data_IF_438258167419
#
_entry.id   IF_438258167419
#
_cell.length_a   1.000
_cell.length_b   1.000
_cell.length_c   1.000
_cell.angle_alpha   90.00
_cell.angle_beta   90.00
_cell.angle_gamma   90.00
#
_symmetry.space_group_name_H-M   'P 1'
#
loop_
_entity.id
_entity.type
_entity.pdbx_description
1 polymer ?
#
# COMPACT_ATOMS: atom_id res chain seq x y z
N UNK A 1 51.91 15.96 -18.36
CA UNK A 1 52.55 15.49 -17.21
C UNK A 1 51.30 15.80 -15.83
N UNK A 2 50.31 16.43 -15.91
CA UNK A 2 49.24 16.04 -14.78
C UNK A 2 48.29 14.74 -14.68
N UNK A 3 47.99 15.00 -15.89
CA UNK A 3 47.77 13.99 -16.28
C UNK A 3 48.03 12.30 -16.12
N UNK A 4 49.75 12.13 -16.53
CA UNK A 4 50.13 10.67 -15.70
C UNK A 4 49.96 11.10 -14.02
N UNK A 5 49.59 11.66 -13.34
CA UNK A 5 49.79 11.49 -11.74
C UNK A 5 48.67 11.33 -11.43
N UNK A 6 47.47 11.65 -11.98
CA UNK A 6 46.35 11.54 -11.53
C UNK A 6 45.31 9.93 -11.73
N UNK A 7 46.26 9.37 -12.94
CA UNK A 7 46.22 7.84 -13.52
C UNK A 7 46.66 6.78 -12.47
N UNK A 8 47.71 7.04 -11.93
CA UNK A 8 48.74 6.80 -10.98
C UNK A 8 48.28 6.52 -9.92
N UNK A 9 47.54 7.17 -8.79
CA UNK A 9 46.59 7.51 -7.99
C UNK A 9 45.36 6.49 -7.68
N UNK A 10 44.83 7.09 -8.59
CA UNK A 10 43.22 5.95 -9.16
C UNK A 10 43.84 4.18 -8.82
N UNK A 11 44.89 3.99 -9.64
CA UNK A 11 44.98 2.41 -9.96
C UNK A 11 45.71 2.26 -7.78
N UNK A 12 46.38 2.84 -7.81
CA UNK A 12 46.98 2.55 -6.31
C UNK A 12 45.78 2.47 -4.99
N UNK A 13 44.97 3.29 -4.85
CA UNK A 13 43.69 3.08 -3.94
C UNK A 13 42.75 2.15 -4.25
N UNK A 14 42.65 1.54 -5.86
CA UNK A 14 41.85 0.26 -6.40
C UNK A 14 42.14 -0.68 -5.72
N UNK A 15 43.80 -1.02 -5.43
CA UNK A 15 44.61 -2.43 -5.50
C UNK A 15 44.67 -1.98 -3.83
N UNK A 16 44.67 -1.09 -3.46
CA UNK A 16 44.98 -1.27 -1.71
C UNK A 16 43.15 -1.53 -1.31
N UNK A 17 42.61 -1.23 -1.55
CA UNK A 17 41.13 -1.75 -1.52
C UNK A 17 40.82 -2.60 -1.68
N UNK A 18 40.76 -3.31 -2.34
CA UNK A 18 41.36 -4.89 -3.32
C UNK A 18 41.87 -6.07 -2.04
N UNK A 19 42.75 -5.87 -1.68
CA UNK A 19 43.61 -6.35 -0.54
C UNK A 19 43.33 -6.30 0.54
N UNK A 20 42.54 -5.27 0.85
CA UNK A 20 41.89 -5.04 2.55
C UNK A 20 40.27 -5.99 2.32
N UNK A 21 39.85 -6.41 1.41
CA UNK A 21 38.63 -7.10 1.04
C UNK A 21 39.07 -8.19 1.60
N UNK A 22 39.98 -8.43 0.53
CA UNK A 22 40.42 -10.07 0.59
C UNK A 22 41.46 -10.41 1.86
N UNK A 23 41.30 -9.53 2.84
CA UNK A 23 41.88 -10.38 4.27
C UNK A 23 40.84 -10.47 5.56
N UNK A 24 39.61 -9.49 5.04
CA UNK A 24 38.71 -9.46 6.23
C UNK A 24 38.24 -10.74 5.86
N UNK A 25 37.86 -11.41 4.50
CA UNK A 25 37.63 -12.92 4.03
C UNK A 25 37.89 -13.82 4.11
N UNK A 26 39.44 -13.88 4.74
CA UNK A 26 40.36 -14.61 5.10
C UNK A 26 39.83 -14.63 6.41
N UNK A 27 40.01 -13.71 7.34
CA UNK A 27 39.66 -13.63 9.07
C UNK A 27 38.47 -14.48 9.11
N UNK A 28 37.23 -13.81 8.61
CA UNK A 28 35.98 -14.44 8.12
C UNK A 28 36.14 -16.40 8.33
N UNK A 29 36.92 -16.37 7.51
CA UNK A 29 36.77 -18.41 7.24
C UNK A 29 37.61 -18.71 7.83
N UNK A 30 38.21 -18.72 8.99
CA UNK A 30 39.33 -19.54 10.53
C UNK A 30 38.86 -19.25 11.41
N UNK A 31 37.47 -17.92 11.59
CA UNK A 31 36.53 -18.45 12.79
C UNK A 31 35.44 -19.52 12.89
N UNK A 32 35.22 -20.07 11.53
CA UNK A 32 34.22 -21.30 11.32
C UNK A 32 34.56 -22.35 11.62
N UNK A 33 35.33 -22.08 11.43
CA UNK A 33 36.35 -23.81 11.73
C UNK A 33 36.94 -24.33 13.13
N UNK A 34 36.45 -23.24 14.19
CA UNK A 34 36.86 -23.39 15.55
C UNK A 34 35.59 -23.79 16.53
N UNK A 35 34.61 -24.15 16.32
CA UNK A 35 33.56 -24.38 16.55
C UNK A 35 32.90 -25.85 16.74
N UNK A 36 33.76 -26.35 16.92
CA UNK A 36 32.98 -27.68 17.17
C UNK A 36 33.16 -28.86 18.38
N UNK A 37 31.95 -28.18 19.07
CA UNK A 37 31.39 -28.63 20.30
C UNK A 37 31.02 -30.34 19.80
N UNK A 38 31.32 -31.66 20.77
CA UNK A 38 31.04 -32.49 20.77
C UNK A 38 29.78 -33.04 21.53
N UNK A 39 28.90 -33.64 20.88
CA UNK A 39 27.78 -33.99 21.97
C UNK A 39 27.89 -35.05 23.08
N UNK A 40 27.16 -34.34 24.38
CA UNK A 40 27.06 -35.26 25.40
C UNK A 40 25.99 -35.63 25.61
N UNK A 41 25.94 -36.91 25.65
CA UNK A 41 24.98 -37.97 26.10
C UNK A 41 24.01 -37.80 27.23
N UNK A 42 22.57 -37.56 27.62
CA UNK A 42 21.74 -37.23 28.65
C UNK A 42 21.24 -38.45 29.00
N UNK A 43 21.29 -39.34 30.24
CA UNK A 43 21.27 -40.55 30.72
C UNK A 43 19.42 -40.41 31.05
N UNK A 44 18.47 -41.32 30.58
CA UNK A 44 17.01 -41.41 31.03
C UNK A 44 16.94 -41.91 32.75
N UNK A 45 16.32 -41.22 32.95
CA UNK A 45 15.47 -41.54 34.52
C UNK A 45 14.43 -41.82 34.33
N UNK A 46 14.42 -43.21 35.20
CA UNK A 46 12.81 -43.83 35.35
C UNK A 46 11.79 -42.91 36.47
N UNK A 47 10.84 -42.98 35.85
CA UNK A 47 9.93 -42.81 37.09
C UNK A 47 8.82 -43.73 37.43
N UNK A 48 8.57 -43.62 38.49
CA UNK A 48 8.26 -45.08 38.99
C UNK A 48 6.64 -44.26 39.39
N UNK A 49 6.22 -45.32 38.81
CA UNK A 49 4.55 -45.11 39.28
C UNK A 49 3.84 -44.67 40.67
N UNK A 50 3.14 -44.25 40.60
CA UNK A 50 2.40 -43.86 42.09
C UNK A 50 0.98 -43.96 41.87
N UNK A 51 0.02 -45.53 42.24
CA UNK A 51 -1.31 -45.67 42.07
C UNK A 51 -2.23 -44.48 43.29
N UNK A 52 -3.16 -43.53 42.67
CA UNK A 52 -3.86 -42.82 43.60
C UNK A 52 -5.09 -43.19 43.32
N UNK A 53 -5.76 -43.83 44.78
CA UNK A 53 -7.11 -44.07 44.31
C UNK A 53 -7.94 -43.24 43.97
N UNK A 54 -9.05 -44.21 43.31
CA UNK A 54 -10.16 -43.11 42.66
C UNK A 54 -10.89 -43.04 43.30
N UNK A 55 -11.58 -41.60 43.91
CA UNK A 55 -12.65 -40.52 44.31
C UNK A 55 -13.98 -40.65 43.59
N UNK A 56 -15.38 -41.33 43.55
CA UNK A 56 -16.47 -41.21 43.44
C UNK A 56 -16.99 -39.89 43.27
N UNK A 57 -16.87 -39.16 42.45
CA UNK A 57 -17.52 -37.55 42.22
C UNK A 57 -19.47 -37.97 41.96
N UNK A 58 -19.65 -37.50 42.93
CA UNK A 58 -21.09 -37.23 42.34
C UNK A 58 -21.76 -36.59 41.10
N UNK A 59 -22.16 -36.69 40.28
CA UNK A 59 -22.69 -35.77 39.31
C UNK A 59 -23.22 -34.47 39.32
N UNK A 60 -22.43 -33.56 38.58
CA UNK A 60 -22.67 -31.57 38.99
C UNK A 60 -23.84 -31.71 37.97
N UNK A 61 -25.22 -30.91 38.88
CA UNK A 61 -26.27 -30.88 37.56
C UNK A 61 -25.32 -29.71 36.59
N UNK A 62 -25.97 -30.98 35.49
CA UNK A 62 -25.69 -29.95 33.68
C UNK A 62 -26.29 -28.65 33.94
N UNK A 63 -25.47 -27.46 33.52
CA UNK A 63 -25.84 -26.12 33.50
C UNK A 63 -26.87 -25.88 32.52
N UNK A 64 -28.22 -25.12 33.11
CA UNK A 64 -29.16 -24.96 31.75
C UNK A 64 -28.45 -24.35 30.35
N UNK A 65 -28.48 -24.40 29.11
CA UNK A 65 -27.69 -23.67 27.83
C UNK A 65 -28.48 -22.15 28.63
N UNK A 66 -27.15 -21.16 28.49
CA UNK A 66 -27.87 -19.78 28.58
C UNK A 66 -27.91 -18.92 27.65
N UNK A 67 -29.06 -17.93 26.94
CA UNK A 67 -29.65 -18.04 25.60
C UNK A 67 -28.84 -17.63 25.03
N UNK A 68 -28.35 -17.57 24.15
CA UNK A 68 -27.64 -17.94 22.76
C UNK A 68 -27.38 -16.44 22.63
N UNK A 69 -26.55 -15.06 23.01
CA UNK A 69 -26.66 -13.50 22.69
C UNK A 69 -27.75 -13.71 21.60
N UNK A 70 -28.47 -13.21 20.69
CA UNK A 70 -29.20 -13.11 19.72
C UNK A 70 -28.43 -11.59 19.39
N UNK A 71 -27.68 -12.12 17.86
CA UNK A 71 -27.08 -10.78 17.62
C UNK A 71 -28.24 -9.74 16.59
N UNK A 72 -28.75 -8.37 17.24
CA UNK A 72 -29.36 -7.84 16.50
C UNK A 72 -28.29 -7.44 15.29
N UNK A 73 -29.12 -7.95 13.58
CA UNK A 73 -28.57 -7.60 12.42
C UNK A 73 -29.46 -6.31 11.75
N UNK A 74 -30.23 -5.77 12.66
CA UNK A 74 -29.93 -4.64 12.31
C UNK A 74 -29.05 -3.63 11.88
N UNK A 75 -28.96 -2.63 10.58
CA UNK A 75 -28.35 -1.83 10.21
C UNK A 75 -28.63 -0.82 11.06
N UNK A 76 -27.28 -0.76 11.93
CA UNK A 76 -27.20 0.82 13.09
C UNK A 76 -27.45 1.84 12.66
N UNK A 77 -28.40 2.61 12.68
CA UNK A 77 -29.14 3.78 11.48
C UNK A 77 -27.87 4.78 11.66
N UNK A 78 -27.68 5.81 10.54
CA UNK A 78 -26.77 6.63 10.35
C UNK A 78 -26.97 7.59 11.43
N UNK A 79 -26.02 7.92 11.80
CA UNK A 79 -26.10 9.26 12.72
C UNK A 79 -26.78 10.52 12.18
N UNK A 80 -27.49 11.62 12.68
CA UNK A 80 -28.12 12.48 11.45
C UNK A 80 -26.88 13.37 11.52
N UNK A 81 -26.70 13.73 10.29
CA UNK A 81 -25.56 14.57 9.49
C UNK A 81 -24.38 13.94 9.61
N UNK A 82 -24.41 12.75 9.45
CA UNK A 82 -23.49 11.85 8.80
C UNK A 82 -23.68 11.23 6.93
N UNK A 83 -22.82 10.87 6.56
CA UNK A 83 -23.42 9.99 4.77
C UNK A 83 -22.01 9.34 4.84
N UNK A 84 -22.16 8.41 3.67
CA UNK A 84 -20.99 7.13 3.50
C UNK A 84 -20.33 8.00 2.48
N UNK A 85 -18.69 8.10 2.62
CA UNK A 85 -17.87 8.56 1.69
C UNK A 85 -17.86 8.02 0.40
N UNK A 86 -17.51 8.88 -0.33
CA UNK A 86 -17.52 8.62 -2.19
C UNK A 86 -16.79 7.57 -2.39
N UNK A 87 -15.58 7.65 -1.76
CA UNK A 87 -14.45 6.79 -2.01
C UNK A 87 -14.44 5.09 -1.63
N UNK A 88 -14.64 5.22 -0.62
CA UNK A 88 -14.58 3.75 -0.09
C UNK A 88 -15.74 3.23 0.99
N UNK A 89 -16.95 4.21 1.21
CA UNK A 89 -18.42 3.95 1.73
C UNK A 89 -18.39 3.65 2.98
N UNK A 90 -17.34 4.44 3.75
CA UNK A 90 -17.23 4.64 5.17
C UNK A 90 -18.20 5.27 5.62
N UNK A 91 -18.97 5.06 6.54
CA UNK A 91 -19.79 6.23 7.42
C UNK A 91 -18.54 7.75 8.18
N UNK A 92 -19.03 8.57 7.61
CA UNK A 92 -18.14 9.85 8.21
C UNK A 92 -19.48 11.03 8.14
N UNK A 93 -18.70 12.12 8.91
CA UNK A 93 -19.46 13.24 8.76
C UNK A 93 -19.83 13.77 6.91
N UNK A 94 -20.99 14.83 7.35
CA UNK A 94 -21.43 14.63 5.83
C UNK A 94 -20.58 15.46 5.24
N UNK A 95 -20.01 16.60 5.97
CA UNK A 95 -19.04 17.66 5.49
C UNK A 95 -17.37 16.57 4.95
N UNK A 96 -16.97 15.69 5.60
CA UNK A 96 -16.27 14.94 5.09
C UNK A 96 -15.90 13.97 4.07
N UNK A 97 -17.12 13.36 4.00
CA UNK A 97 -17.80 12.20 3.15
C UNK A 97 -17.34 12.58 1.93
N UNK A 98 -18.07 13.57 1.63
CA UNK A 98 -17.53 14.37 0.38
C UNK A 98 -16.89 15.35 0.00
N UNK A 99 -15.81 15.68 1.12
CA UNK A 99 -14.95 16.70 0.55
C UNK A 99 -14.10 16.26 -0.56
N UNK A 100 -13.11 17.15 -0.96
CA UNK A 100 -12.24 17.19 -2.04
C UNK A 100 -11.59 15.63 -1.76
N UNK A 101 -11.34 14.88 -2.39
CA UNK A 101 -10.28 13.86 -2.33
C UNK A 101 -8.78 14.61 -2.54
N UNK A 102 -7.52 14.14 -1.90
CA UNK A 102 -6.44 14.59 -1.84
C UNK A 102 -5.47 13.26 -2.50
N UNK A 103 -4.99 13.39 -3.42
CA UNK A 103 -4.17 11.91 -3.44
C UNK A 103 -2.50 12.32 -3.21
N UNK A 104 -1.83 11.93 -2.79
CA UNK A 104 -0.48 11.99 -2.71
C UNK A 104 0.74 10.83 -3.01
N UNK A 105 1.62 11.55 -3.96
CA UNK A 105 2.41 10.08 -4.09
C UNK A 105 3.67 9.85 -3.18
N UNK A 106 3.93 8.83 -3.18
CA UNK A 106 4.66 8.42 -1.85
C UNK A 106 5.73 7.61 -2.91
N UNK A 107 7.04 7.14 -1.79
CA UNK A 107 8.22 7.01 -2.90
C UNK A 107 8.22 5.06 -1.85
N UNK A 108 8.42 4.58 -2.54
CA UNK A 108 8.69 2.90 -2.24
C UNK A 108 10.15 2.38 -2.49
N UNK A 109 11.35 3.28 -2.54
CA UNK A 109 12.75 2.96 -2.30
C UNK A 109 12.84 2.04 -0.76
N UNK A 110 13.37 1.50 -0.44
CA UNK A 110 13.84 0.88 0.81
C UNK A 110 14.19 1.70 1.99
N UNK A 111 15.10 2.47 1.35
CA UNK A 111 15.69 3.89 2.05
C UNK A 111 14.22 4.69 2.84
N UNK A 112 13.39 4.38 2.41
CA UNK A 112 11.92 5.88 1.71
C UNK A 112 11.13 4.85 3.30
N UNK A 113 11.63 3.75 3.58
CA UNK A 113 10.53 3.09 4.53
C UNK A 113 10.99 3.02 6.14
N UNK A 114 10.12 2.93 6.97
CA UNK A 114 8.73 3.00 6.89
C UNK A 114 7.70 4.44 5.95
N UNK A 115 6.93 3.80 5.46
CA UNK A 115 6.14 5.38 4.87
C UNK A 115 5.05 5.67 5.72
N UNK A 116 4.78 6.94 5.55
CA UNK A 116 3.76 7.09 6.67
C UNK A 116 2.29 7.41 5.94
N UNK A 117 1.06 7.89 6.67
CA UNK A 117 -0.26 8.02 6.03
C UNK A 117 -1.35 7.15 5.30
N UNK A 118 -0.72 5.70 5.62
CA UNK A 118 -1.45 4.64 4.54
C UNK A 118 -2.89 4.55 5.69
N UNK A 119 -2.98 4.80 6.90
CA UNK A 119 -3.65 4.11 7.45
C UNK A 119 -5.19 5.09 7.61
N UNK A 120 -4.75 5.99 7.03
CA UNK A 120 -6.10 7.29 6.96
C UNK A 120 -6.32 7.41 5.84
N UNK A 121 -5.43 6.55 4.41
CA UNK A 121 -6.14 6.64 3.35
C UNK A 121 -7.00 5.79 2.81
N UNK A 122 -8.01 6.27 2.27
CA UNK A 122 -9.16 5.24 1.60
C UNK A 122 -9.09 4.79 0.37
N UNK A 123 -8.41 4.94 -0.57
CA UNK A 123 -7.83 3.97 -1.72
C UNK A 123 -6.09 4.36 -1.18
N UNK A 124 -5.45 3.39 -1.76
CA UNK A 124 -3.94 3.22 -2.55
C UNK A 124 -3.86 2.52 -3.47
N UNK A 125 -3.23 3.34 -4.66
CA UNK A 125 -2.96 2.50 -5.02
C UNK A 125 -1.10 2.29 -5.12
N UNK A 126 -0.69 1.03 -5.74
CA UNK A 126 0.88 0.78 -6.16
C UNK A 126 1.23 0.23 -7.18
N UNK A 127 2.08 0.96 -7.94
CA UNK A 127 2.61 0.04 -9.74
C UNK A 127 4.00 0.84 -9.98
N UNK A 128 4.38 0.02 -10.71
CA UNK A 128 6.11 0.09 -10.98
C UNK A 128 6.48 1.28 -11.15
N UNK A 129 7.53 1.74 -11.10
CA UNK A 129 8.32 3.27 -11.47
C UNK A 129 9.60 3.30 -11.92
N UNK A 130 10.76 4.40 -11.88
CA UNK A 130 11.76 4.17 -12.75
C UNK A 130 12.73 2.90 -11.82
N UNK A 131 13.45 3.03 -12.81
CA UNK A 131 14.84 2.11 -12.23
C UNK A 131 14.18 0.99 -11.17
N UNK A 132 13.19 0.42 -11.75
CA UNK A 132 12.87 -1.11 -11.04
C UNK A 132 12.33 -0.49 -9.66
N UNK A 133 12.08 0.56 -9.10
CA UNK A 133 11.55 0.76 -8.15
C UNK A 133 9.62 0.84 -8.57
N UNK A 134 9.11 0.53 -7.21
CA UNK A 134 7.49 1.13 -7.60
C UNK A 134 7.21 2.17 -6.69
N UNK A 135 6.16 2.82 -6.65
CA UNK A 135 5.46 4.18 -5.84
C UNK A 135 3.94 3.68 -5.45
N UNK A 136 3.64 4.84 -4.55
CA UNK A 136 2.50 4.89 -3.98
C UNK A 136 1.83 6.00 -4.92
N UNK A 137 0.38 5.47 -4.17
CA UNK A 137 -0.40 6.96 -4.25
C UNK A 137 -1.28 6.72 -3.54
N UNK A 138 -1.39 7.34 -2.42
CA UNK A 138 -2.49 7.57 -0.98
C UNK A 138 -3.80 8.63 -1.64
N UNK A 139 -4.80 8.26 -1.30
CA UNK A 139 -5.88 8.90 -1.87
C UNK A 139 -7.45 8.97 -0.25
N UNK A 140 -7.15 10.39 -0.04
CA UNK A 140 -7.61 10.68 1.62
C UNK A 140 -8.89 11.39 0.68
N UNK A 141 -10.18 11.16 1.79
CA UNK A 141 -11.53 11.87 1.84
C UNK A 141 -11.96 12.20 3.29
N UNK A 142 -12.58 11.58 3.65
CA UNK A 142 -12.99 11.39 5.23
C UNK A 142 -11.72 11.35 6.40
N UNK A 143 -10.51 10.46 5.55
CA UNK A 143 -9.27 10.43 6.61
C UNK A 143 -8.29 11.07 6.92
N UNK A 144 -8.38 11.93 8.24
CA UNK A 144 -6.70 12.89 7.79
C UNK A 144 -4.98 11.79 8.98
N UNK A 145 -4.70 12.59 7.69
CA UNK A 145 -2.95 12.17 8.11
C UNK A 145 -2.11 13.28 8.32
N UNK A 146 -1.82 13.24 9.78
CA UNK A 146 -0.67 14.29 10.18
C UNK A 146 0.43 14.16 9.62
N UNK A 147 1.06 12.85 8.98
CA UNK A 147 2.10 12.68 8.44
C UNK A 147 2.20 11.81 7.53
N UNK A 148 2.20 12.34 5.83
CA UNK A 148 2.19 11.49 4.33
C UNK A 148 3.60 11.76 4.18
N UNK A 149 4.00 10.81 3.45
CA UNK A 149 5.45 10.79 3.19
C UNK A 149 6.44 9.10 2.86
N UNK A 150 7.54 9.40 2.62
CA UNK A 150 7.96 10.56 1.44
C UNK A 150 7.34 11.15 0.03
N UNK A 151 7.13 12.42 0.37
CA UNK A 151 6.10 12.58 -1.08
C UNK A 151 7.05 12.61 -2.40
N UNK A 152 6.94 12.13 -3.21
CA UNK A 152 7.96 11.67 -4.85
C UNK A 152 7.35 12.03 -5.87
N UNK A 153 7.97 12.10 -6.96
CA UNK A 153 7.78 12.25 -8.59
C UNK A 153 6.93 11.66 -8.52
N UNK A 154 6.05 12.16 -9.67
CA UNK A 154 4.58 11.72 -10.52
C UNK A 154 4.90 10.60 -11.54
N UNK A 155 4.41 10.28 -12.28
CA UNK A 155 4.62 9.69 -13.43
C UNK A 155 2.90 9.27 -14.22
N UNK A 156 2.88 9.22 -15.81
CA UNK A 156 1.66 9.63 -16.55
C UNK A 156 0.16 9.11 -15.90
N UNK A 157 0.63 7.64 -15.68
CA UNK A 157 -0.42 6.69 -15.15
C UNK A 157 -1.27 7.14 -13.53
N UNK A 158 -0.23 7.66 -12.75
CA UNK A 158 -1.09 8.32 -11.57
C UNK A 158 -1.56 9.44 -11.64
N UNK A 159 -1.47 10.28 -12.57
CA UNK A 159 -1.87 11.34 -12.79
C UNK A 159 -2.92 11.19 -13.82
N UNK A 160 -3.41 10.13 -14.37
CA UNK A 160 -4.56 9.53 -15.07
C UNK A 160 -5.49 9.09 -13.86
N UNK A 161 -5.28 7.93 -12.83
CA UNK A 161 -5.94 7.59 -11.75
C UNK A 161 -5.94 8.88 -10.79
N UNK A 162 -5.40 9.60 -10.43
CA UNK A 162 -5.60 11.16 -9.88
C UNK A 162 -7.17 11.49 -10.42
N UNK A 163 -7.35 11.82 -11.62
CA UNK A 163 -8.07 12.56 -11.94
C UNK A 163 -9.66 11.67 -12.34
N UNK A 164 -9.04 10.13 -11.83
CA UNK A 164 -10.61 9.18 -12.29
C UNK A 164 -11.12 9.92 -10.57
N UNK A 165 -10.46 10.28 -10.00
CA UNK A 165 -11.46 11.20 -8.59
C UNK A 165 -10.95 12.59 -8.21
N UNK A 166 -10.89 12.89 -9.50
CA UNK A 166 -10.81 14.86 -9.64
C UNK A 166 -10.36 14.81 -8.46
N UNK A 167 -8.94 14.49 -7.90
CA UNK A 167 -8.10 14.68 -6.58
C UNK A 167 -7.46 15.91 -6.41
N UNK A 168 -7.43 16.89 -5.72
CA UNK A 168 -6.11 17.37 -5.21
C UNK A 168 -4.50 16.66 -5.44
N UNK A 169 -3.97 17.05 -6.55
CA UNK A 169 -2.64 16.06 -6.64
C UNK A 169 -1.42 16.51 -6.16
N UNK A 170 -0.53 15.82 -4.95
CA UNK A 170 0.01 16.42 -4.25
C UNK A 170 1.57 15.34 -4.78
N UNK A 171 2.54 15.88 -5.23
CA UNK A 171 3.77 15.11 -5.79
C UNK A 171 4.94 15.87 -5.37
N UNK A 172 5.79 15.33 -5.63
CA UNK A 172 7.58 16.32 -5.83
C UNK A 172 8.05 16.02 -7.20
N UNK A 173 7.70 16.94 -7.94
CA UNK A 173 7.93 17.03 -9.24
C UNK A 173 7.35 15.58 -10.15
N UNK A 174 8.16 15.33 -11.22
CA UNK A 174 7.72 14.13 -11.92
C UNK A 174 8.63 14.33 -13.37
N UNK A 175 8.85 12.78 -14.19
CA UNK A 175 9.08 13.13 -15.91
C UNK A 175 8.32 14.12 -16.94
N UNK A 176 9.44 14.73 -17.42
CA UNK A 176 9.31 15.52 -18.47
C UNK A 176 7.53 15.19 -19.19
N UNK A 177 7.29 13.73 -19.67
CA UNK A 177 5.78 13.79 -19.82
C UNK A 177 4.44 14.17 -19.03
N UNK A 178 4.93 13.47 -17.95
CA UNK A 178 4.09 14.10 -16.92
C UNK A 178 4.29 15.19 -16.17
N UNK A 179 4.95 15.78 -16.68
CA UNK A 179 5.16 17.47 -16.22
C UNK A 179 4.43 18.33 -17.25
N UNK A 180 4.80 18.12 -18.59
CA UNK A 180 4.97 19.00 -20.26
C UNK A 180 3.55 18.53 -20.51
N UNK A 181 2.84 17.61 -20.10
CA UNK A 181 2.21 16.85 -21.33
C UNK A 181 0.87 16.47 -20.40
N UNK A 182 1.21 14.77 -19.69
CA UNK A 182 0.20 14.89 -18.73
C UNK A 182 -0.77 16.14 -17.90
N UNK A 183 -0.01 16.45 -17.27
CA UNK A 183 -0.65 17.28 -15.73
C UNK A 183 -1.42 18.51 -16.91
N UNK A 184 -0.75 18.88 -17.95
CA UNK A 184 -1.33 20.42 -18.53
C UNK A 184 -2.92 19.52 -19.43
N UNK A 185 -2.96 18.31 -20.32
CA UNK A 185 -4.34 17.56 -20.56
C UNK A 185 -4.95 17.13 -19.33
N UNK A 186 -4.72 17.26 -18.22
CA UNK A 186 -5.39 16.91 -16.96
C UNK A 186 -6.05 18.10 -16.09
N UNK A 187 -5.84 18.68 -16.54
CA UNK A 187 -5.63 20.51 -15.76
C UNK A 187 -7.36 21.01 -15.58
N UNK A 188 -8.42 20.10 -16.00
CA UNK A 188 -9.82 19.86 -15.97
C UNK A 188 -10.26 18.99 -14.66
N UNK A 189 -9.05 18.02 -14.20
CA UNK A 189 -9.68 16.64 -13.83
C UNK A 189 -8.68 16.22 -12.61
N UNK A 190 -7.80 16.95 -12.21
CA UNK A 190 -6.99 17.27 -11.11
C UNK A 190 -6.56 18.94 -10.52
N UNK A 191 -6.13 18.72 -9.29
CA UNK A 191 -5.59 19.85 -9.10
C UNK A 191 -4.14 19.84 -8.80
N UNK A 192 -3.25 20.19 -9.44
CA UNK A 192 -1.65 19.63 -9.37
C UNK A 192 -1.26 20.77 -7.80
N UNK A 193 -1.04 20.33 -7.41
CA UNK A 193 -0.15 20.81 -6.01
C UNK A 193 1.61 20.40 -5.95
N UNK A 194 2.50 20.65 -7.14
CA UNK A 194 3.66 20.17 -7.21
C UNK A 194 4.30 20.92 -6.48
N UNK A 195 5.22 20.16 -5.55
CA UNK A 195 6.47 21.08 -4.44
C UNK A 195 7.69 22.32 -4.96
N UNK A 196 7.66 21.49 -6.06
CA UNK A 196 8.69 22.27 -7.16
C UNK A 196 7.55 23.30 -7.58
N UNK A 197 6.24 23.86 -8.32
CA UNK A 197 5.94 24.51 -8.77
C UNK A 197 5.93 26.04 -8.19
N UNK A 198 6.11 26.26 -6.79
CA UNK A 198 6.32 27.49 -5.99
C UNK A 198 5.03 28.06 -5.92
N UNK A 199 3.99 27.15 -6.03
CA UNK A 199 3.02 27.33 -5.32
C UNK A 199 2.13 27.41 -4.14
N UNK A 200 3.29 27.42 -3.32
CA UNK A 200 3.07 27.47 -1.61
C UNK A 200 2.50 26.44 -0.62
N UNK A 201 2.14 25.40 -1.62
CA UNK A 201 1.71 24.20 -1.06
C UNK A 201 2.86 23.79 -0.05
N UNK A 202 2.53 22.95 1.50
CA UNK A 202 3.56 23.09 2.28
C UNK A 202 4.04 21.90 2.54
N UNK A 203 4.52 21.59 1.71
CA UNK A 203 5.98 20.43 1.81
C UNK A 203 7.50 21.20 2.53
N UNK A 204 7.42 19.94 3.84
CA UNK A 204 9.21 19.99 4.20
C UNK A 204 9.29 18.78 4.30
N UNK A 205 10.82 19.14 4.56
CA UNK A 205 11.76 17.91 4.36
C UNK A 205 12.22 17.46 6.11
N UNK A 206 12.17 16.49 6.51
CA UNK A 206 12.42 15.71 7.58
C UNK A 206 14.39 15.29 7.64
N UNK A 207 15.19 15.80 8.92
CA UNK A 207 16.16 15.54 9.11
C UNK A 207 16.63 14.31 9.51
N UNK A 208 15.84 12.92 9.99
CA UNK A 208 16.15 12.04 9.93
C UNK A 208 16.24 10.93 8.88
N UNK A 209 16.04 11.50 7.66
CA UNK A 209 16.81 10.87 6.08
C UNK A 209 17.16 11.61 5.44
N UNK A 210 17.67 11.27 4.23
CA UNK A 210 18.65 11.05 3.39
C UNK A 210 17.65 11.67 2.10
N UNK A 211 17.98 13.14 1.34
CA UNK A 211 17.05 13.52 -0.01
C UNK A 211 17.69 12.66 -0.68
N UNK A 212 17.09 12.38 -1.58
CA UNK A 212 15.29 13.23 -1.68
C UNK A 212 14.29 11.98 -1.18
N UNK A 213 14.07 10.94 -0.24
CA UNK A 213 13.34 9.97 0.61
C UNK A 213 13.13 11.27 1.69
N UNK A 214 13.27 12.30 2.06
CA UNK A 214 12.86 13.24 3.24
C UNK A 214 11.78 13.87 3.18
N UNK A 215 10.88 14.40 2.05
CA UNK A 215 10.04 15.26 1.25
C UNK A 215 8.39 14.93 2.72
N UNK A 216 7.72 15.15 3.08
CA UNK A 216 7.07 14.71 3.71
C UNK A 216 5.88 16.60 3.72
N UNK A 217 4.29 16.00 3.91
CA UNK A 217 3.18 16.85 3.91
C UNK A 217 2.12 16.38 4.97
N UNK A 218 0.72 17.04 5.20
CA UNK A 218 -0.21 16.64 5.10
C UNK A 218 -1.78 16.68 4.84
N UNK A 219 -2.69 16.13 5.26
CA UNK A 219 -4.01 16.23 4.87
C UNK A 219 -4.55 17.70 4.84
N UNK A 220 -3.88 18.01 6.20
CA UNK A 220 -4.93 19.45 6.37
C UNK A 220 -4.13 20.97 5.76
N UNK A 221 -2.96 20.47 5.82
CA UNK A 221 -1.71 21.33 4.05
C UNK A 221 -2.41 21.21 2.68
N UNK A 222 -2.65 20.18 2.40
CA UNK A 222 -2.70 19.82 0.96
C UNK A 222 -4.54 20.96 0.66
N UNK A 223 -5.14 20.49 1.57
CA UNK A 223 -6.56 20.72 1.70
C UNK A 223 -6.77 22.36 1.73
N UNK A 224 -5.72 23.30 2.84
CA UNK A 224 -5.39 24.32 2.77
C UNK A 224 -4.95 25.13 1.39
N UNK A 225 -3.70 24.46 0.77
CA UNK A 225 -3.25 24.69 -0.52
C UNK A 225 -4.03 24.50 -1.52
N UNK A 226 -5.36 23.31 -1.55
CA UNK A 226 -6.32 23.48 -2.46
C UNK A 226 -7.23 24.73 -2.29
N UNK A 227 -7.72 24.84 -1.37
CA UNK A 227 -8.59 26.29 -0.95
C UNK A 227 -7.74 27.61 -1.55
N UNK A 228 -6.53 27.80 -1.48
CA UNK A 228 -5.74 28.92 -2.03
C UNK A 228 -5.52 28.73 -3.58
N UNK A 229 -5.71 27.86 -4.45
CA UNK A 229 -6.09 27.84 -5.47
C UNK A 229 -7.12 27.91 -6.13
N UNK A 230 -8.07 28.08 -5.23
CA UNK A 230 -9.11 28.19 -5.61
C UNK A 230 -10.54 26.45 -5.74
N UNK A 231 -9.72 26.18 -4.94
CA UNK A 231 -10.50 24.72 -5.30
C UNK A 231 -11.92 24.69 -4.50
N UNK A 232 -12.81 23.54 -4.58
CA UNK A 232 -13.98 23.71 -3.43
C UNK A 232 -13.36 23.13 -2.65
N UNK A 233 -14.20 23.20 -1.66
CA UNK A 233 -13.63 22.46 -0.48
C UNK A 233 -14.65 21.21 -0.20
N UNK A 234 -16.01 20.91 -1.32
CA UNK A 234 -16.62 19.93 -1.24
C UNK A 234 -16.94 19.51 -2.66
N UNK A 235 -16.81 18.05 -3.17
CA UNK A 235 -16.69 17.90 -4.50
C UNK A 235 -18.00 16.97 -4.44
N UNK A 236 -19.03 17.26 -5.82
CA UNK A 236 -19.85 16.77 -6.32
C UNK A 236 -19.67 15.66 -7.57
N UNK A 237 -19.73 14.52 -7.53
CA UNK A 237 -19.95 13.83 -9.12
C UNK A 237 -18.75 13.02 -9.27
N UNK A 238 -17.87 12.34 -8.32
CA UNK A 238 -17.51 11.40 -8.10
C UNK A 238 -18.12 10.25 -8.43
N UNK A 239 -17.82 8.85 -9.22
CA UNK A 239 -18.71 7.83 -9.86
C UNK A 239 -19.05 7.29 -9.23
N UNK A 240 -20.11 6.91 -9.22
CA UNK A 240 -20.70 5.75 -8.14
C UNK A 240 -20.13 5.01 -8.23
N UNK A 241 -19.48 3.79 -6.81
CA UNK A 241 -19.47 2.99 -6.84
C UNK A 241 -20.04 2.20 -6.17
N UNK A 242 -20.42 0.89 -6.19
CA UNK A 242 -21.08 0.17 -5.37
C UNK A 242 -20.57 -0.20 -4.14
N UNK A 243 -21.01 -0.33 -3.29
CA UNK A 243 -20.35 -0.42 -1.81
C UNK A 243 -21.83 -1.50 -1.26
N UNK A 244 -20.80 -2.57 -0.60
CA UNK A 244 -21.97 -3.50 0.30
C UNK A 244 -21.37 -3.46 1.88
N UNK A 245 -22.14 -3.86 2.76
CA UNK A 245 -21.62 -4.34 3.97
C UNK A 245 -21.31 -5.59 4.62
N UNK A 246 -20.72 -5.92 5.49
CA UNK A 246 -19.88 -7.27 6.00
C UNK A 246 -21.01 -8.24 5.73
N UNK A 247 -20.28 -9.15 5.54
CA UNK A 247 -20.62 -10.69 5.59
C UNK A 247 -20.49 -11.19 6.91
N UNK A 248 -21.50 -11.58 7.61
CA UNK A 248 -21.43 -11.79 8.70
C UNK A 248 -20.13 -13.10 9.21
N UNK A 249 -19.54 -12.30 10.61
CA UNK A 249 -18.48 -13.41 10.67
C UNK A 249 -18.24 -14.68 10.81
N UNK A 250 -19.58 -15.77 10.93
CA UNK A 250 -19.62 -16.71 11.32
C UNK A 250 -19.43 -17.30 9.65
N UNK A 251 -19.65 -16.60 8.14
CA UNK A 251 -19.83 -16.58 7.24
C UNK A 251 -18.52 -16.52 6.74
N UNK A 252 -17.31 -16.30 7.25
CA UNK A 252 -16.57 -15.38 6.61
C UNK A 252 -15.39 -16.75 6.35
N UNK A 253 -14.49 -16.94 5.89
CA UNK A 253 -13.15 -17.56 5.67
C UNK A 253 -12.42 -17.27 6.74
N UNK A 254 -11.86 -19.09 6.99
CA UNK A 254 -10.87 -19.08 8.39
C UNK A 254 -9.66 -18.40 8.44
N UNK A 255 -9.30 -18.52 7.10
CA UNK A 255 -7.47 -17.51 6.55
C UNK A 255 -7.73 -17.59 4.83
N UNK A 256 -7.10 -16.72 4.27
CA UNK A 256 -6.77 -16.50 3.23
C UNK A 256 -5.33 -15.55 3.07
N UNK A 257 -4.87 -15.63 1.96
CA UNK A 257 -3.85 -15.06 2.14
C UNK A 257 -3.31 -14.64 0.88
N UNK A 258 -2.43 -13.76 0.31
CA UNK A 258 -1.90 -12.95 -0.68
C UNK A 258 -0.51 -12.56 -1.15
N UNK A 259 0.07 -13.04 -2.31
CA UNK A 259 1.07 -12.82 -2.54
C UNK A 259 1.29 -12.27 -3.93
N UNK A 260 2.29 -10.93 -4.06
CA UNK A 260 2.22 -10.10 -5.09
C UNK A 260 3.87 -9.99 -4.73
N UNK A 261 4.68 -10.37 -5.77
CA UNK A 261 6.26 -10.14 -6.12
C UNK A 261 6.24 -8.89 -6.83
N UNK A 262 6.68 -7.21 -6.11
CA UNK A 262 7.40 -6.37 -6.83
C UNK A 262 8.42 -6.23 -6.81
N UNK A 263 9.26 -5.58 -7.50
CA UNK A 263 10.51 -5.35 -7.45
C UNK A 263 11.72 -4.70 -6.52
N UNK A 264 10.75 -3.96 -5.93
CA UNK A 264 10.81 -3.84 -4.22
C UNK A 264 10.81 -4.30 -3.21
N UNK A 265 10.04 -5.43 -3.43
CA UNK A 265 9.62 -6.10 -2.81
C UNK A 265 8.41 -7.29 -2.84
N UNK A 266 8.29 -8.03 -1.72
CA UNK A 266 7.57 -9.11 -2.03
C UNK A 266 6.23 -8.47 -1.20
N UNK A 267 5.28 -8.04 -1.23
CA UNK A 267 3.72 -7.61 -1.35
C UNK A 267 2.97 -9.00 -0.27
N UNK A 268 2.98 -8.83 0.96
CA UNK A 268 2.01 -9.77 1.39
C UNK A 268 0.68 -9.37 2.39
N UNK A 269 -0.12 -10.13 1.86
CA UNK A 269 -1.60 -9.90 2.58
C UNK A 269 -2.23 -10.92 3.09
N UNK A 270 -2.39 -11.30 4.72
CA UNK A 270 -2.92 -12.76 5.56
C UNK A 270 -4.23 -11.97 5.98
N UNK A 271 -5.69 -12.39 5.51
CA UNK A 271 -6.76 -12.30 6.23
C UNK A 271 -7.28 -12.27 7.69
N UNK A 272 -7.63 -11.51 8.01
CA UNK A 272 -7.99 -11.67 9.49
C UNK A 272 -10.00 -11.40 9.32
N UNK A 273 -10.34 -12.48 9.71
CA UNK A 273 -11.93 -12.87 9.56
C UNK A 273 -12.78 -11.87 10.72
N UNK A 274 -12.23 -11.62 11.98
CA UNK A 274 -12.15 -10.69 12.94
C UNK A 274 -12.74 -9.89 12.45
N UNK A 275 -11.40 -9.17 11.98
CA UNK A 275 -11.49 -7.71 11.41
C UNK A 275 -12.20 -7.53 10.19
N UNK A 276 -12.43 -8.62 9.58
CA UNK A 276 -13.07 -8.50 8.24
C UNK A 276 -11.43 -7.54 6.84
N UNK A 277 -10.54 -7.69 7.77
CA UNK A 277 -9.23 -7.89 6.82
C UNK A 277 -8.09 -8.05 6.75
N UNK A 278 -7.48 -7.54 5.54
CA UNK A 278 -6.04 -7.83 5.00
C UNK A 278 -4.87 -6.79 5.59
N UNK A 279 -4.41 -7.97 6.52
CA UNK A 279 -2.96 -7.89 7.31
C UNK A 279 -2.23 -7.44 5.71
N UNK A 280 -1.16 -6.22 5.62
CA UNK A 280 -0.48 -6.05 4.86
C UNK A 280 1.27 -6.42 5.25
N UNK A 281 1.73 -6.85 4.69
CA UNK A 281 3.60 -6.95 5.07
C UNK A 281 4.24 -7.09 3.86
N UNK A 282 5.57 -6.53 4.23
CA UNK A 282 6.51 -6.19 2.69
C UNK A 282 7.88 -7.30 3.33
N UNK A 283 7.97 -7.75 1.89
CA UNK A 283 9.05 -8.96 2.47
C UNK A 283 9.11 -9.97 3.81
N UNK A 284 7.79 -10.26 4.39
CA UNK A 284 7.34 -10.95 5.35
C UNK A 284 7.25 -10.08 6.38
N UNK A 285 7.59 -9.22 6.50
CA UNK A 285 7.33 -7.87 7.55
C UNK A 285 6.09 -7.17 7.96
N UNK A 286 5.45 -7.24 8.92
CA UNK A 286 4.58 -6.19 8.91
C UNK A 286 4.81 -5.20 8.51
N UNK A 287 3.68 -4.65 7.48
CA UNK A 287 3.98 -3.08 7.42
C UNK A 287 3.41 -2.39 8.48
N UNK A 288 4.06 -1.01 9.12
CA UNK A 288 3.53 -0.34 10.40
C UNK A 288 3.72 1.01 9.88
N UNK A 289 2.40 1.80 9.74
CA UNK A 289 2.26 3.10 9.64
C UNK A 289 2.78 3.50 10.67
N UNK A 290 3.92 4.80 10.66
CA UNK A 290 4.75 5.56 11.73
C UNK A 290 3.81 6.42 12.16
N UNK A 291 2.80 6.86 11.49
CA UNK A 291 1.65 8.00 11.56
C UNK A 291 0.79 7.81 12.74
N UNK A 292 0.47 6.30 12.81
CA UNK A 292 -0.80 6.13 13.45
C UNK A 292 0.06 4.77 14.71
N UNK A 293 1.46 4.32 14.16
CA UNK A 293 1.77 3.17 14.74
C UNK A 293 1.00 1.47 14.63
N UNK A 294 0.07 1.75 13.42
CA UNK A 294 -0.88 0.54 13.80
C UNK A 294 -0.13 -0.36 12.04
N UNK A 295 -0.66 -1.63 12.36
CA UNK A 295 -0.32 -2.27 11.02
C UNK A 295 -1.21 -1.79 9.74
N UNK A 296 -0.64 -1.38 8.33
CA UNK A 296 -1.46 -1.30 7.49
C UNK A 296 -2.04 -2.36 7.21
N UNK A 297 -3.74 -2.13 6.93
CA UNK A 297 -4.80 -3.22 6.50
C UNK A 297 -5.39 -2.80 4.90
N UNK A 298 -6.26 -3.79 4.43
CA UNK A 298 -6.88 -3.75 3.52
C UNK A 298 -8.35 -3.93 3.92
N UNK A 299 -9.46 -3.58 3.19
CA UNK A 299 -11.00 -4.35 3.15
C UNK A 299 -11.18 -4.93 1.67
N UNK A 300 -10.73 -4.11 0.94
CA UNK A 300 -9.97 -5.26 -0.58
C UNK A 300 -8.97 -4.78 -1.53
N UNK A 301 -8.45 -5.88 -1.74
CA UNK A 301 -7.03 -6.19 -2.41
C UNK A 301 -7.49 -6.40 -3.57
N UNK A 302 -7.25 -5.28 -5.10
CA UNK A 302 -7.77 -5.58 -6.27
C UNK A 302 -6.25 -5.31 -6.84
N UNK A 303 -5.89 -6.66 -7.24
CA UNK A 303 -5.09 -6.75 -8.98
C UNK A 303 -5.08 -6.41 -9.48
N UNK A 304 -4.60 -5.48 -10.78
CA UNK A 304 -4.30 -4.97 -12.27
C UNK A 304 -3.86 -5.56 -13.34
N UNK A 305 -3.87 -6.47 -13.69
CA UNK A 305 -2.68 -6.75 -14.48
C UNK A 305 -2.82 -5.94 -15.93
N UNK A 306 -1.64 -5.34 -16.10
CA UNK A 306 -1.74 -4.01 -17.25
C UNK A 306 -0.53 -4.03 -17.94
N UNK A 307 -1.04 -3.36 -19.34
CA UNK A 307 0.28 -3.65 -20.29
C UNK A 307 1.41 -2.73 -19.60
N UNK A 308 2.59 -3.16 -19.56
CA UNK A 308 3.65 -1.65 -18.89
C UNK A 308 4.70 -2.16 -20.27
N UNK A 309 5.03 -0.77 -20.42
CA UNK A 309 6.06 0.05 -21.57
C UNK A 309 7.17 1.07 -20.98
N UNK A 310 8.07 1.32 -21.79
CA UNK A 310 8.93 2.24 -21.42
C UNK A 310 9.30 3.18 -22.50
N UNK A 311 9.74 4.70 -22.25
CA UNK A 311 9.81 5.41 -23.12
C UNK A 311 11.39 5.91 -22.44
N UNK A 312 12.31 6.31 -23.55
CA UNK A 312 13.58 6.81 -23.01
C UNK A 312 13.17 8.44 -22.88
N UNK A 313 13.96 8.77 -21.45
CA UNK A 313 14.30 10.09 -21.43
C UNK A 313 15.64 10.51 -20.96
N UNK A 314 16.53 11.58 -21.87
CA UNK A 314 17.67 11.38 -21.94
C UNK A 314 18.36 11.79 -20.54
N UNK A 315 19.30 11.14 -19.77
CA UNK A 315 20.01 11.54 -18.75
C UNK A 315 19.61 10.62 -17.48
N UNK A 316 18.29 9.95 -17.95
CA UNK A 316 17.60 9.20 -16.65
C UNK A 316 17.52 8.00 -17.49
N UNK A 317 16.92 6.70 -16.10
CA UNK A 317 16.43 5.28 -16.71
C UNK A 317 15.40 5.23 -17.41
N UNK A 318 15.18 4.12 -17.91
CA UNK A 318 13.84 4.21 -18.79
C UNK A 318 12.50 3.96 -17.97
N UNK A 319 11.80 5.05 -18.63
CA UNK A 319 10.64 5.47 -17.72
C UNK A 319 9.64 4.51 -18.31
N UNK A 320 8.59 3.85 -17.18
CA UNK A 320 7.75 3.24 -17.43
C UNK A 320 6.43 3.89 -16.97
N UNK A 321 5.27 3.33 -18.27
CA UNK A 321 4.61 3.74 -19.32
C UNK A 321 3.24 2.50 -19.02
N UNK A 322 2.19 2.79 -18.02
CA UNK A 322 1.07 1.94 -17.46
C UNK A 322 0.02 2.36 -18.77
N UNK A 323 -0.49 0.86 -19.20
CA UNK A 323 -1.87 1.05 -20.03
C UNK A 323 -3.01 1.69 -18.92
N UNK A 324 -3.81 2.23 -19.02
CA UNK A 324 -4.86 2.64 -17.71
C UNK A 324 -5.71 2.14 -18.35
N UNK A 325 -5.89 2.69 -19.82
CA UNK A 325 -7.14 2.65 -20.42
C UNK A 325 -7.29 1.82 -21.36
N UNK A 326 -8.63 1.05 -21.39
CA UNK A 326 -9.27 -0.36 -22.16
C UNK A 326 -9.48 -1.33 -21.20
N UNK A 327 -9.15 -2.64 -21.11
CA UNK A 327 -9.59 -3.63 -20.40
C UNK A 327 -8.61 -5.02 -20.05
N UNK A 328 -8.85 -5.59 -19.05
CA UNK A 328 -7.74 -7.16 -18.84
C UNK A 328 -7.93 -8.11 -17.66
N UNK A 329 -7.44 -9.07 -17.13
CA UNK A 329 -8.16 -9.51 -16.32
C UNK A 329 -7.52 -8.89 -14.76
N UNK A 330 -8.18 -8.92 -13.98
CA UNK A 330 -8.09 -8.07 -12.91
C UNK A 330 -8.53 -9.29 -11.59
N UNK A 331 -7.85 -9.39 -10.22
CA UNK A 331 -8.20 -10.51 -9.22
C UNK A 331 -9.17 -9.20 -8.02
N UNK A 332 -9.90 -9.80 -7.31
CA UNK A 332 -10.80 -8.60 -6.42
C UNK A 332 -10.51 -9.80 -5.62
N UNK A 333 -9.82 -9.50 -4.21
CA UNK A 333 -9.71 -9.96 -2.83
C UNK A 333 -10.67 -8.97 -1.90
N UNK A 334 -11.90 -9.79 -1.49
CA UNK A 334 -12.59 -9.01 -0.37
C UNK A 334 -12.91 -10.31 0.83
N UNK A 335 -13.93 -9.95 2.01
CA UNK A 335 -14.08 -10.59 2.61
C UNK A 335 -13.30 -12.27 2.89
N UNK A 336 -12.17 -12.56 2.64
CA UNK A 336 -11.28 -13.38 2.69
C UNK A 336 -11.26 -14.32 1.38
N UNK A 337 -12.51 -14.24 0.17
CA UNK A 337 -12.45 -14.53 -1.10
C UNK A 337 -11.94 -13.69 -2.08
N UNK A 338 -12.15 -14.65 -3.23
CA UNK A 338 -10.66 -13.97 -4.45
C UNK A 338 -12.18 -14.10 -5.77
N UNK A 339 -12.06 -13.20 -6.53
CA UNK A 339 -13.34 -13.03 -7.54
C UNK A 339 -11.96 -12.91 -8.76
N UNK A 340 -12.40 -13.79 -9.76
CA UNK A 340 -11.37 -13.36 -11.02
C UNK A 340 -12.62 -12.45 -11.97
N UNK A 341 -11.94 -11.74 -12.09
CA UNK A 341 -12.46 -10.44 -13.00
C UNK A 341 -11.89 -9.51 -14.01
N UNK A 342 -12.46 -8.97 -14.85
CA UNK A 342 -12.24 -7.94 -15.94
C UNK A 342 -11.91 -6.50 -15.23
N UNK A 343 -11.27 -5.93 -15.35
CA UNK A 343 -10.94 -4.73 -15.30
C UNK A 343 -11.34 -3.82 -16.57
N UNK A 344 -12.13 -2.62 -16.29
CA UNK A 344 -12.27 -1.83 -17.88
C UNK A 344 -12.36 -0.33 -17.24
N UNK A 345 -11.49 0.45 -18.46
CA UNK A 345 -11.31 1.48 -17.64
C UNK A 345 -11.78 2.46 -19.40
N UNK A 346 -12.46 3.42 -19.92
CA UNK A 346 -13.06 3.72 -20.76
C UNK A 346 -12.25 4.82 -21.78
N UNK A 347 -11.79 6.02 -20.46
CA UNK A 347 -10.88 7.31 -21.16
C UNK A 347 -9.86 7.08 -19.46
N UNK A 348 -9.19 8.37 -20.04
CA UNK A 348 -8.07 8.42 -18.84
C UNK A 348 -8.84 8.99 -17.44
N UNK A 349 -10.16 9.71 -17.62
CA UNK A 349 -10.63 10.17 -16.11
C UNK A 349 -11.74 9.39 -15.76
N UNK A 350 -11.93 8.28 -16.98
CA UNK A 350 -13.31 7.42 -16.61
C UNK A 350 -13.18 6.51 -15.36
N UNK A 351 -13.62 6.03 -13.95
CA UNK A 351 -13.30 5.32 -13.05
C UNK A 351 -13.05 3.99 -13.64
N UNK A 352 -12.16 3.36 -13.58
CA UNK A 352 -11.31 1.82 -13.15
C UNK A 352 -12.75 0.69 -12.53
N UNK A 353 -13.62 -0.04 -13.15
CA UNK A 353 -14.67 -0.70 -13.02
C UNK A 353 -14.30 -1.84 -13.03
N UNK A 354 -14.80 -2.86 -12.37
CA UNK A 354 -14.38 -4.59 -12.48
C UNK A 354 -15.62 -5.08 -12.33
N UNK A 355 -15.21 -5.81 -13.12
CA UNK A 355 -16.71 -7.08 -13.47
C UNK A 355 -16.45 -8.52 -13.40
N UNK A 356 -17.21 -8.91 -13.42
CA UNK A 356 -17.17 -10.70 -12.87
C UNK A 356 -17.70 -11.53 -13.94
N UNK A 357 -17.23 -12.81 -14.16
CA UNK A 357 -17.17 -13.63 -15.38
C UNK A 357 -18.55 -13.91 -16.18
N UNK A 358 -19.69 -13.30 -15.33
CA UNK A 358 -20.91 -12.93 -16.42
C UNK A 358 -20.95 -11.41 -16.50
N UNK A 359 -20.67 -10.85 -16.40
CA UNK A 359 -20.41 -9.23 -17.04
C UNK A 359 -21.08 -8.27 -15.63
N UNK A 360 -21.31 -8.86 -14.53
CA UNK A 360 -21.82 -7.95 -13.08
C UNK A 360 -20.80 -6.99 -12.76
N UNK A 361 -20.93 -5.49 -12.48
CA UNK A 361 -19.98 -4.94 -11.80
C UNK A 361 -20.07 -5.92 -10.54
N UNK A 362 -18.67 -5.67 -9.72
CA UNK A 362 -18.08 -6.39 -8.33
C UNK A 362 -18.55 -5.33 -7.53
N UNK A 363 -19.66 -5.72 -6.84
CA UNK A 363 -19.48 -4.40 -5.18
C UNK A 363 -18.62 -4.08 -4.43
N UNK A 364 -17.51 -3.84 -4.10
CA UNK A 364 -16.75 -3.67 -2.86
C UNK A 364 -17.21 -3.69 -1.17
N UNK A 365 -16.60 -4.13 -0.59
CA UNK A 365 -16.49 -3.99 1.21
C UNK A 365 -16.40 -2.70 1.05
N UNK A 366 -17.35 -2.09 2.38
CA UNK A 366 -16.69 -0.21 2.49
C UNK A 366 -15.27 -0.33 3.52
N UNK A 367 -15.08 0.39 3.38
CA UNK A 367 -13.26 0.26 3.96
C UNK A 367 -12.19 0.43 2.82
N UNK A 368 -11.11 0.47 3.87
CA UNK A 368 -9.70 0.97 2.44
C UNK A 368 -9.83 -0.27 1.22
N UNK A 369 -9.55 0.44 0.57
CA UNK A 369 -9.38 -0.06 -0.59
C UNK A 369 -7.48 -0.40 -1.59
N UNK A 370 -7.19 -0.92 -1.70
CA UNK A 370 -6.00 -1.46 -1.92
C UNK A 370 -5.72 -2.12 -3.47
N UNK A 371 -4.91 -0.92 -4.17
CA UNK A 371 -4.94 -1.08 -5.95
C UNK A 371 -3.76 -1.69 -6.17
N UNK A 372 -3.55 -2.83 -6.51
CA UNK A 372 -1.58 -3.50 -7.02
C UNK A 372 -1.77 -3.23 -8.56
N UNK A 373 -1.42 -2.01 -8.97
CA UNK A 373 -0.83 -2.41 -10.75
C UNK A 373 0.21 -3.18 -10.98
N UNK A 374 0.04 -4.73 -11.42
CA UNK A 374 1.42 -5.62 -11.59
C UNK A 374 1.01 -5.55 -13.45
N UNK A 375 2.37 -5.62 -13.96
CA UNK A 375 2.37 -6.15 -15.21
C UNK A 375 1.86 -7.35 -15.66
N UNK A 376 0.93 -7.83 -17.02
CA UNK A 376 0.76 -8.63 -17.36
C UNK A 376 1.89 -10.02 -17.30
N UNK A 377 1.34 -11.14 -16.66
CA UNK A 377 2.55 -11.86 -16.44
C UNK A 377 3.38 -12.10 -15.28
N UNK A 378 2.47 -11.11 -14.21
CA UNK A 378 3.19 -11.34 -13.06
C UNK A 378 2.45 -12.75 -12.33
N UNK A 379 3.45 -13.26 -11.89
CA UNK A 379 2.77 -14.34 -10.60
C UNK A 379 2.30 -13.93 -9.47
N UNK A 380 0.83 -13.81 -8.99
CA UNK A 380 0.07 -13.68 -8.06
C UNK A 380 -0.07 -15.31 -7.85
N UNK A 381 0.02 -15.10 -6.44
CA UNK A 381 -0.59 -16.59 -5.98
C UNK A 381 -1.38 -16.28 -4.54
N UNK A 382 -2.43 -16.81 -4.25
CA UNK A 382 -3.11 -16.74 -3.11
C UNK A 382 -3.40 -18.51 -2.77
N UNK A 383 -4.06 -17.94 -1.31
CA UNK A 383 -4.48 -19.32 -0.67
C UNK A 383 -5.97 -18.73 -0.15
#
# INVERSE_FOLDING_TARGET
>A
VIERIWTGHRIVVIVVSAIAVMAILAAGLLAVVRSGGTPQATATAAASATFIAEASVSPSPTPLPSPSPTFDNSPTPMPSGWDYSDLDGMPAPSNLAHSLPIAVMVDDNIIARPQSGFTSASIVYQAPADGGEDRYMLIFQEGSATDIGPVRSTRPYFVYWAGEYKAGFGHFGGDSVSLLKTIPSMAKYIYNMDALSGDSCPYHRISTRISPHNAYTNTAALLSCAAKIGQPSTYQGLPDRTFVDDTPVAERPASASITIPYRTGTIGYVYDPASDSYLRSVDGDSQIDPASNQQVTARNVIVLFQALSYFNEPGHNARPVVATVGSGKALVFKEGRVIVATWKKTSDTALTRLYDSSGNEIPLVRGEIFIQSVPIGTAVTYQ
#
